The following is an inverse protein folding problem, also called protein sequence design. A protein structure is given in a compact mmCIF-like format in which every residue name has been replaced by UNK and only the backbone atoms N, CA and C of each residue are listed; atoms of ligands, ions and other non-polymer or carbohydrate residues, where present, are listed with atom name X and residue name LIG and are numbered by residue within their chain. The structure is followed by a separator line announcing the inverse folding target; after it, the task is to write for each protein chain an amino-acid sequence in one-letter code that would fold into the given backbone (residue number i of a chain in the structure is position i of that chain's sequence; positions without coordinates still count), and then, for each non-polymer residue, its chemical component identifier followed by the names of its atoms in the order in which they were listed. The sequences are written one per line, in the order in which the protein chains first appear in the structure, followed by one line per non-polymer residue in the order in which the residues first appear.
data_IF_623334169970
#
_entry.id   IF_623334169970
#
_cell.length_a   1.000
_cell.length_b   1.000
_cell.length_c   1.000
_cell.angle_alpha   90.00
_cell.angle_beta   90.00
_cell.angle_gamma   90.00
#
_symmetry.space_group_name_H-M   'P 1'
#
loop_
_entity.id
_entity.type
_entity.pdbx_description
1 polymer ?
#
# COMPACT_ATOMS: atom_id res chain seq x y z
N UNK A 1 -29.04 23.00 9.01
CA UNK A 1 -28.93 21.70 8.16
C UNK A 1 -27.35 21.46 8.12
N UNK A 2 -26.95 20.95 8.73
CA UNK A 2 -25.43 20.32 8.53
C UNK A 2 -25.22 18.18 7.96
N UNK A 3 -25.77 18.98 7.18
CA UNK A 3 -25.55 17.68 5.74
C UNK A 3 -23.90 17.23 6.02
N UNK A 4 -23.16 18.02 5.93
CA UNK A 4 -21.69 17.88 5.57
C UNK A 4 -20.46 17.23 6.51
N UNK A 5 -21.52 16.65 7.19
CA UNK A 5 -20.92 16.06 8.37
C UNK A 5 -20.87 14.72 8.83
N UNK A 6 -21.37 13.81 8.11
CA UNK A 6 -21.39 12.23 7.56
C UNK A 6 -20.12 12.16 7.32
N UNK A 7 -19.15 12.00 8.01
CA UNK A 7 -18.18 10.96 8.00
C UNK A 7 -16.84 11.47 7.22
N UNK A 8 -16.79 12.39 6.54
CA UNK A 8 -15.54 12.79 6.07
C UNK A 8 -15.43 13.11 4.12
N UNK A 9 -15.88 14.28 3.48
CA UNK A 9 -16.33 14.54 2.31
C UNK A 9 -16.39 13.59 1.87
N UNK A 10 -17.16 12.76 0.59
CA UNK A 10 -16.56 12.16 -0.66
C UNK A 10 -15.54 12.50 -1.06
N UNK A 11 -14.54 13.64 -1.51
CA UNK A 11 -13.88 13.84 -2.06
C UNK A 11 -12.62 13.58 -1.09
N UNK A 12 -12.65 13.53 -0.31
CA UNK A 12 -11.00 13.42 1.18
C UNK A 12 -11.20 11.91 0.97
N UNK A 13 -12.41 11.26 0.87
CA UNK A 13 -12.40 10.00 0.75
C UNK A 13 -11.85 9.30 -0.54
N UNK A 14 -11.91 9.66 -1.65
CA UNK A 14 -10.98 9.58 -2.75
C UNK A 14 -9.98 9.56 -3.02
N UNK A 15 -9.49 10.95 -2.33
CA UNK A 15 -7.86 11.23 -2.62
C UNK A 15 -7.58 10.56 -1.57
N UNK A 16 -7.55 10.28 -0.43
CA UNK A 16 -7.03 9.00 0.35
C UNK A 16 -6.93 7.72 -0.02
N UNK A 17 -8.11 7.36 -0.84
CA UNK A 17 -7.87 5.99 -1.65
C UNK A 17 -6.70 6.18 -2.80
N UNK A 18 -7.28 7.08 -3.56
CA UNK A 18 -5.58 7.72 -3.94
C UNK A 18 -3.90 7.75 -3.51
N UNK A 19 -4.15 8.22 -2.54
CA UNK A 19 -2.68 8.09 -1.76
C UNK A 19 -2.43 7.09 -1.08
N UNK A 20 -3.74 5.72 -0.99
CA UNK A 20 -3.02 4.26 -0.51
C UNK A 20 -2.75 3.43 -1.71
N UNK A 21 -3.19 3.47 -2.45
CA UNK A 21 -2.81 3.08 -3.79
C UNK A 21 -1.55 3.36 -4.48
N UNK A 22 -1.15 5.18 -4.49
CA UNK A 22 -0.34 5.21 -4.63
C UNK A 22 1.43 5.07 -3.64
N UNK A 23 0.87 5.09 -2.45
CA UNK A 23 1.42 4.41 -1.64
C UNK A 23 2.40 2.88 -2.38
N UNK A 24 1.20 2.52 -2.46
CA UNK A 24 1.12 0.70 -2.92
C UNK A 24 2.26 0.64 -3.95
N UNK A 25 1.62 1.60 -4.74
CA UNK A 25 2.85 1.37 -6.34
C UNK A 25 3.83 1.89 -5.83
N UNK A 26 4.59 2.87 -5.24
CA UNK A 26 5.92 3.32 -4.58
C UNK A 26 6.58 1.89 -3.96
N UNK A 27 5.99 1.34 -2.92
CA UNK A 27 6.33 0.46 -2.20
C UNK A 27 7.26 -0.70 -3.45
N UNK A 28 5.98 -1.91 -4.77
CA UNK A 28 6.14 -2.37 -4.99
C UNK A 28 8.03 -1.58 -6.13
N UNK A 29 7.24 -0.90 -6.51
CA UNK A 29 8.30 0.00 -7.16
C UNK A 29 10.07 -0.40 -6.42
N UNK A 30 9.79 0.27 -4.83
CA UNK A 30 11.33 -0.29 -4.17
C UNK A 30 11.55 -1.38 -3.91
N UNK A 31 10.61 -2.62 -3.63
CA UNK A 31 11.11 -4.13 -3.16
C UNK A 31 11.68 -4.46 -4.87
N UNK A 32 11.33 -4.27 -5.91
CA UNK A 32 11.70 -4.75 -7.59
C UNK A 32 12.81 -4.02 -7.41
N UNK A 33 12.96 -2.72 -7.10
CA UNK A 33 14.34 -2.00 -7.38
C UNK A 33 15.41 -2.54 -6.49
N UNK A 34 15.29 -2.60 -5.25
CA UNK A 34 15.98 -3.06 -4.48
C UNK A 34 16.38 -4.43 -4.13
N UNK A 35 15.49 -5.52 -4.70
CA UNK A 35 15.60 -7.04 -5.12
C UNK A 35 16.52 -7.06 -6.43
N UNK A 36 16.26 -5.92 -7.24
CA UNK A 36 17.54 -6.07 -8.32
C UNK A 36 18.94 -5.64 -7.74
N UNK A 37 19.15 -4.91 -7.41
CA UNK A 37 20.26 -4.81 -6.63
C UNK A 37 21.21 -5.80 -5.67
N UNK A 38 19.93 -6.46 -5.03
CA UNK A 38 20.20 -7.50 -3.74
C UNK A 38 20.58 -8.86 -4.60
N UNK A 39 20.41 -9.04 -5.76
CA UNK A 39 20.36 -10.17 -6.86
C UNK A 39 21.53 -10.03 -7.48
N UNK A 40 22.12 -8.90 -7.94
CA UNK A 40 22.98 -8.60 -8.77
C UNK A 40 24.01 -8.59 -8.11
N UNK A 41 24.33 -8.50 -7.20
CA UNK A 41 25.51 -8.38 -6.35
C UNK A 41 26.19 -9.08 -6.39
N UNK A 42 27.65 -9.38 -6.70
CA UNK A 42 28.81 -10.53 -7.19
C UNK A 42 29.19 -10.58 -5.92
N UNK A 43 29.13 -9.96 -4.57
CA UNK A 43 29.09 -10.41 -2.63
C UNK A 43 28.30 -12.02 -3.15
N UNK A 44 29.58 -12.92 -2.61
CA UNK A 44 29.87 -13.95 -2.00
C UNK A 44 30.00 -14.37 -0.53
N UNK A 45 29.56 -15.48 0.20
CA UNK A 45 30.10 -16.06 1.52
C UNK A 45 28.99 -15.98 2.47
N UNK A 46 29.50 -16.56 3.68
CA UNK A 46 28.15 -16.71 4.67
C UNK A 46 27.63 -15.49 4.90
N UNK A 47 28.47 -14.03 4.96
CA UNK A 47 27.55 -12.84 5.68
C UNK A 47 26.63 -12.34 4.26
N UNK A 48 27.25 -12.79 2.77
CA UNK A 48 26.52 -12.28 1.83
C UNK A 48 24.93 -13.30 1.63
N UNK A 49 25.09 -14.88 2.40
CA UNK A 49 23.52 -15.35 2.15
C UNK A 49 22.50 -14.82 3.71
N UNK A 50 23.14 -14.63 4.69
CA UNK A 50 22.58 -14.23 5.45
C UNK A 50 21.97 -12.82 5.96
N UNK A 51 22.53 -12.11 4.54
CA UNK A 51 22.08 -11.00 4.29
C UNK A 51 20.72 -10.63 3.37
N UNK A 52 21.01 -11.83 2.01
CA UNK A 52 19.84 -12.03 1.42
C UNK A 52 18.64 -13.03 1.94
N UNK A 53 19.20 -14.01 3.09
CA UNK A 53 17.95 -14.22 3.91
C UNK A 53 17.10 -13.22 4.28
N UNK A 54 18.38 -11.81 5.47
CA UNK A 54 17.37 -10.89 5.96
C UNK A 54 16.19 -10.09 5.22
N UNK A 55 16.85 -10.21 3.56
CA UNK A 55 16.71 -9.31 2.84
C UNK A 55 15.16 -9.88 2.22
N UNK A 56 14.89 -11.17 1.92
CA UNK A 56 13.87 -12.26 1.67
C UNK A 56 12.76 -11.61 2.63
N UNK A 57 13.23 -11.53 4.53
CA UNK A 57 11.98 -11.36 5.34
C UNK A 57 11.25 -9.77 4.98
N UNK A 58 12.84 -9.30 4.71
CA UNK A 58 12.19 -7.50 4.34
C UNK A 58 10.83 -7.12 3.27
N UNK A 59 11.37 -8.20 1.93
CA UNK A 59 10.69 -8.12 0.91
C UNK A 59 9.05 -9.03 1.07
N UNK A 60 8.83 -10.02 2.11
CA UNK A 60 8.32 -10.00 2.41
C UNK A 60 7.07 -9.52 2.82
N UNK A 61 7.67 -8.63 4.55
CA UNK A 61 6.90 -7.43 4.88
C UNK A 61 7.14 -6.22 3.89
N UNK A 62 7.48 -6.34 3.23
CA UNK A 62 6.91 -5.15 2.13
C UNK A 62 5.44 -5.97 1.46
N UNK A 63 5.21 -6.82 0.91
CA UNK A 63 4.21 -7.34 0.46
C UNK A 63 2.95 -7.31 1.35
N UNK A 64 3.75 -7.80 2.32
CA UNK A 64 2.22 -7.79 3.37
C UNK A 64 1.76 -6.06 3.71
N UNK A 65 2.27 -5.48 3.89
CA UNK A 65 2.39 -3.92 3.86
C UNK A 65 1.40 -3.26 2.18
N UNK A 66 1.99 -3.34 1.11
CA UNK A 66 0.66 -3.79 -0.21
C UNK A 66 -0.82 -4.13 0.30
N UNK A 67 -0.65 -5.43 0.91
CA UNK A 67 -2.02 -6.52 1.02
C UNK A 67 -2.45 -5.32 1.91
N UNK A 68 -1.68 -4.68 2.64
CA UNK A 68 -2.91 -3.85 3.89
C UNK A 68 -3.13 -2.54 3.16
N UNK A 69 -2.28 -1.83 2.62
CA UNK A 69 -2.64 -0.93 1.66
C UNK A 69 -3.83 -0.55 0.81
N UNK A 70 -3.90 -2.07 0.28
CA UNK A 70 -5.02 -2.40 -0.75
C UNK A 70 -6.36 -2.61 0.18
N UNK A 71 -6.15 -3.48 1.19
CA UNK A 71 -7.49 -3.44 2.15
C UNK A 71 -8.03 -2.22 2.63
N UNK A 72 -7.02 -1.25 2.89
CA UNK A 72 -7.83 -0.31 3.35
C UNK A 72 -7.85 0.70 2.28
N UNK A 73 -7.62 0.76 1.22
CA UNK A 73 -7.83 1.93 -0.59
C UNK A 73 -9.49 1.03 -0.27
N UNK A 74 -9.93 -0.43 -0.74
CA UNK A 74 -11.00 -0.91 -0.58
C UNK A 74 -11.93 -0.91 0.17
N UNK A 75 -11.62 -0.31 1.71
CA UNK A 75 -12.50 -0.80 2.41
C UNK A 75 -12.90 1.03 2.71
N UNK A 76 -12.23 2.52 2.11
CA UNK A 76 -12.56 3.70 2.12
C UNK A 76 -13.69 3.48 0.63
N UNK A 77 -13.15 2.71 -0.21
CA UNK A 77 -14.17 2.90 -1.52
C UNK A 77 -15.46 2.55 -1.10
N UNK A 78 -15.20 1.12 -0.44
CA UNK A 78 -16.78 0.48 0.03
C UNK A 78 -17.48 1.90 0.92
N UNK A 79 -16.87 2.14 1.52
CA UNK A 79 -17.68 3.49 2.53
C UNK A 79 -18.42 4.64 2.06
N UNK A 80 -17.51 5.01 1.09
CA UNK A 80 -17.38 5.98 -0.14
C UNK A 80 -18.97 5.92 -1.25
N UNK A 81 -19.33 4.58 -1.50
CA UNK A 81 -20.20 4.14 -1.99
C UNK A 81 -21.17 4.00 -1.47
N UNK A 82 -21.28 3.36 0.56
CA UNK A 82 -22.32 3.52 0.95
C UNK A 82 -23.03 4.88 1.42
N UNK A 83 -22.03 5.57 1.72
CA UNK A 83 -22.56 7.02 1.50
C UNK A 83 -23.35 7.80 0.46
N UNK A 84 -22.32 7.39 -0.57
CA UNK A 84 -23.10 7.75 -1.96
C UNK A 84 -24.52 6.99 -1.99
N UNK A 85 -24.78 6.00 -1.74
CA UNK A 85 -25.89 5.38 -2.05
C UNK A 85 -27.04 5.62 -0.51
N UNK A 86 -26.62 6.27 0.03
CA UNK A 86 -27.42 7.07 1.64
C UNK A 86 -27.97 8.30 1.44
N UNK A 87 -26.79 9.02 0.34
CA UNK A 87 -27.71 10.54 0.25
C UNK A 87 -27.72 10.99 -0.71
N UNK A 88 -28.60 9.89 -1.32
CA UNK A 88 -29.20 9.76 -2.87
C UNK A 88 -28.37 10.89 -4.14
N UNK A 89 -27.10 9.94 -4.10
CA UNK A 89 -26.37 10.44 -5.32
C UNK A 89 -27.00 10.89 -6.31
#
# INVERSE_FOLDING_TARGET
MSGDMVGGSLPEMEALKKKLTEFQTQLSQLKTASSGVVTSTTWKGKYADDFRAAWGQCAKNISNIEADLTHASTAVEKNRQAIQTATGG
#
